data_IF_906948859568
#
_entry.id   IF_906948859568
#
_cell.length_a   1.000
_cell.length_b   1.000
_cell.length_c   1.000
_cell.angle_alpha   90.00
_cell.angle_beta   90.00
_cell.angle_gamma   90.00
#
_symmetry.space_group_name_H-M   'P 1'
#
loop_
_entity.id
_entity.type
_entity.pdbx_description
1 polymer ?
#
# COMPACT_ATOMS: atom_id res chain seq x y z
N UNK A 1 -25.23 -39.05 -19.89
CA UNK A 1 -24.38 -37.64 -20.72
C UNK A 1 -25.25 -36.40 -20.37
N UNK A 2 -26.30 -35.88 -20.06
CA UNK A 2 -26.48 -34.66 -19.63
C UNK A 2 -26.48 -34.70 -18.11
N UNK A 3 -26.92 -35.91 -16.88
CA UNK A 3 -26.24 -35.52 -15.24
C UNK A 3 -25.18 -35.69 -15.25
N UNK A 4 -23.90 -35.77 -15.76
CA UNK A 4 -22.62 -35.98 -15.85
C UNK A 4 -22.36 -33.90 -15.82
N UNK A 5 -22.71 -33.94 -17.01
CA UNK A 5 -22.60 -32.18 -17.60
C UNK A 5 -23.04 -31.44 -16.28
N UNK A 6 -24.09 -31.99 -15.97
CA UNK A 6 -25.10 -30.88 -14.01
C UNK A 6 -24.01 -31.47 -13.69
N UNK A 7 -23.49 -32.49 -13.08
CA UNK A 7 -22.57 -32.97 -11.70
C UNK A 7 -21.42 -31.78 -12.55
N UNK A 8 -20.58 -31.94 -13.43
CA UNK A 8 -19.74 -31.21 -13.55
C UNK A 8 -19.56 -29.84 -13.37
N UNK A 9 -20.39 -29.12 -14.21
CA UNK A 9 -21.10 -28.08 -13.90
C UNK A 9 -21.45 -27.23 -12.26
N UNK A 10 -22.27 -28.32 -11.47
CA UNK A 10 -22.33 -27.79 -10.00
C UNK A 10 -20.61 -28.14 -8.94
N UNK A 11 -19.98 -28.91 -9.56
CA UNK A 11 -18.65 -29.02 -9.13
C UNK A 11 -17.71 -27.53 -9.32
N UNK A 12 -17.71 -27.15 -10.62
CA UNK A 12 -17.11 -26.09 -11.02
C UNK A 12 -17.38 -24.67 -9.98
N UNK A 13 -18.60 -24.53 -9.64
CA UNK A 13 -19.27 -23.16 -9.00
C UNK A 13 -19.48 -23.53 -7.45
N UNK A 14 -18.64 -24.60 -7.19
CA UNK A 14 -18.32 -24.87 -5.41
C UNK A 14 -17.04 -24.39 -5.25
N UNK A 15 -16.06 -24.67 -6.24
CA UNK A 15 -14.61 -23.86 -5.97
C UNK A 15 -14.37 -22.51 -6.13
N UNK A 16 -15.21 -21.36 -5.14
CA UNK A 16 -14.88 -20.09 -5.42
C UNK A 16 -13.91 -19.98 -4.53
N UNK A 17 -12.45 -19.52 -5.00
CA UNK A 17 -11.41 -18.89 -4.46
C UNK A 17 -11.81 -17.63 -3.81
N UNK A 18 -10.92 -17.85 -2.81
CA UNK A 18 -11.07 -16.60 -2.13
C UNK A 18 -10.42 -15.54 -1.91
N UNK A 19 -10.51 -15.11 -2.58
CA UNK A 19 -9.21 -13.60 -2.40
C UNK A 19 -9.29 -13.13 -1.24
N UNK A 20 -8.31 -13.18 -0.68
CA UNK A 20 -7.65 -12.76 0.38
C UNK A 20 -7.07 -11.52 -0.18
N UNK A 21 -7.60 -10.54 0.42
CA UNK A 21 -6.83 -9.00 -0.15
C UNK A 21 -5.99 -8.78 0.99
N UNK A 22 -4.89 -8.68 1.05
CA UNK A 22 -4.13 -7.99 1.95
C UNK A 22 -4.47 -6.74 2.65
N UNK A 23 -3.95 -7.15 3.78
CA UNK A 23 -4.47 -5.60 4.28
C UNK A 23 -3.23 -4.33 3.84
N UNK A 24 -4.17 -3.04 3.56
CA UNK A 24 -3.46 -2.10 2.62
C UNK A 24 -2.24 -1.76 3.26
N UNK A 25 -1.14 -1.68 2.52
CA UNK A 25 0.37 -1.20 3.30
C UNK A 25 0.04 0.35 3.43
N UNK A 26 0.49 0.89 4.42
CA UNK A 26 -0.02 2.65 4.99
C UNK A 26 1.40 3.52 5.08
N UNK A 27 1.50 4.52 4.58
CA UNK A 27 2.73 5.26 5.45
C UNK A 27 1.67 6.41 6.24
N UNK A 28 2.04 7.43 7.01
CA UNK A 28 1.90 8.51 7.23
C UNK A 28 2.82 9.15 7.94
N UNK A 29 3.02 10.59 7.64
CA UNK A 29 4.51 11.47 8.18
C UNK A 29 3.41 12.65 9.10
N UNK A 30 3.23 12.79 10.48
CA UNK A 30 3.16 14.37 10.30
C UNK A 30 3.54 15.57 10.12
N UNK A 31 4.95 14.89 9.21
CA UNK A 31 5.86 16.56 8.76
C UNK A 31 5.93 16.56 7.31
N UNK A 32 4.98 15.73 6.63
CA UNK A 32 4.75 15.56 5.35
C UNK A 32 3.75 15.03 5.17
N UNK A 33 2.61 15.57 3.67
CA UNK A 33 1.72 15.12 3.17
C UNK A 33 1.65 15.48 1.79
N UNK A 34 1.18 14.63 1.14
CA UNK A 34 1.40 14.39 -0.46
C UNK A 34 1.40 15.10 -1.52
N UNK A 35 0.16 15.75 -1.48
CA UNK A 35 0.09 16.97 -2.11
C UNK A 35 0.61 18.25 -2.20
N UNK A 36 1.50 18.59 -0.89
CA UNK A 36 1.71 19.94 -0.13
C UNK A 36 2.94 20.14 -0.50
N UNK A 37 3.31 21.38 -0.04
CA UNK A 37 5.22 22.02 -0.58
C UNK A 37 5.12 21.37 1.11
N UNK A 38 6.40 21.03 1.14
CA UNK A 38 7.72 20.76 2.27
C UNK A 38 7.17 21.44 3.21
N UNK A 39 7.73 21.20 4.61
CA UNK A 39 8.04 22.17 5.50
C UNK A 39 9.46 22.97 5.21
N UNK A 40 9.94 23.92 5.73
CA UNK A 40 11.20 24.46 5.17
C UNK A 40 12.51 23.45 5.93
N UNK A 41 11.91 22.68 6.90
CA UNK A 41 12.30 22.11 7.87
C UNK A 41 13.08 20.44 6.94
N UNK A 42 12.33 20.24 5.75
CA UNK A 42 12.61 19.34 5.14
C UNK A 42 13.06 19.69 3.89
N UNK A 43 13.71 21.10 3.63
CA UNK A 43 14.25 21.77 2.32
C UNK A 43 15.59 21.38 2.59
N UNK A 44 16.17 21.44 1.44
CA UNK A 44 17.52 21.12 1.37
C UNK A 44 18.32 22.43 1.93
N UNK A 45 19.73 22.31 2.44
CA UNK A 45 20.36 23.01 3.45
C UNK A 45 21.67 23.18 2.21
N UNK A 46 21.52 24.17 0.66
CA UNK A 46 22.71 24.36 -0.58
C UNK A 46 21.59 24.79 -1.44
N UNK A 47 22.76 24.73 -2.56
CA UNK A 47 22.08 25.41 -4.05
C UNK A 47 21.79 26.45 -3.79
N UNK A 48 21.43 27.77 -2.60
CA UNK A 48 20.40 28.42 -2.67
C UNK A 48 19.37 28.01 -1.72
N UNK A 49 19.02 26.91 -1.83
CA UNK A 49 17.86 26.63 -0.49
C UNK A 49 18.21 26.92 0.92
N UNK A 50 17.56 27.13 1.84
CA UNK A 50 17.63 27.72 3.25
C UNK A 50 17.07 26.87 4.10
N UNK A 51 16.75 25.29 4.30
CA UNK A 51 15.82 24.40 4.66
C UNK A 51 16.52 23.82 5.85
N UNK A 52 16.06 22.85 6.48
CA UNK A 52 16.84 22.79 8.11
C UNK A 52 17.62 20.92 7.66
N UNK A 53 16.74 20.71 6.00
CA UNK A 53 17.88 19.39 5.92
C UNK A 53 17.93 18.22 6.45
N UNK A 54 16.20 18.23 7.03
CA UNK A 54 16.22 16.89 8.26
C UNK A 54 14.96 16.18 7.73
N UNK A 55 15.20 15.09 7.48
CA UNK A 55 14.31 13.70 7.40
C UNK A 55 13.22 14.08 7.73
N UNK A 56 11.91 13.71 7.68
CA UNK A 56 10.91 13.73 7.69
C UNK A 56 10.30 12.40 9.03
N UNK A 57 9.71 12.47 10.08
CA UNK A 57 9.54 11.34 10.58
C UNK A 57 8.45 10.42 10.03
N UNK A 58 8.56 9.07 9.63
CA UNK A 58 7.96 8.38 8.89
C UNK A 58 7.47 6.87 9.65
N UNK A 59 5.93 6.70 9.44
CA UNK A 59 5.21 5.45 10.14
C UNK A 59 4.52 4.88 9.16
N UNK A 60 5.00 2.92 9.05
CA UNK A 60 4.13 2.55 8.31
C UNK A 60 3.56 2.05 8.83
N UNK A 61 2.22 1.08 8.15
CA UNK A 61 1.43 0.26 8.76
C UNK A 61 1.25 -1.38 7.95
N UNK A 62 1.54 -2.20 8.06
CA UNK A 62 1.05 -3.40 7.28
C UNK A 62 2.00 -3.64 6.62
N UNK A 63 3.34 -3.34 6.90
CA UNK A 63 4.28 -3.88 5.83
C UNK A 63 4.74 -5.17 4.74
N UNK A 64 4.75 -5.25 3.85
CA UNK A 64 4.69 -6.65 3.43
C UNK A 64 5.56 -7.66 4.44
N UNK A 65 5.60 -8.49 4.35
CA UNK A 65 6.48 -9.71 5.09
C UNK A 65 8.00 -9.72 4.18
N UNK A 66 9.07 -9.93 5.06
CA UNK A 66 10.71 -10.33 4.21
C UNK A 66 10.57 -11.29 3.83
N UNK A 67 10.88 -11.71 2.26
CA UNK A 67 11.16 -13.14 1.78
C UNK A 67 12.25 -13.30 2.83
#
# INVERSE_FOLDING_TARGET
MKKHNVIAIAALTAMSFQVFAATPFSMTSPDISGERRLAPQQVFEGFGCHGGNTSPQLAWKNPPARR
#
